data_IF_182882022230
#
_entry.id   IF_182882022230
#
_cell.length_a   1.000
_cell.length_b   1.000
_cell.length_c   1.000
_cell.angle_alpha   90.00
_cell.angle_beta   90.00
_cell.angle_gamma   90.00
#
_symmetry.space_group_name_H-M   'P 1'
#
loop_
_entity.id
_entity.type
_entity.pdbx_description
1 polymer ?
#
# COMPACT_ATOMS: atom_id res chain seq x y z
N UNK A 1 10.68 18.24 21.29
CA UNK A 1 11.56 18.78 20.57
C UNK A 1 12.73 18.15 20.03
N UNK A 2 13.23 17.23 20.51
CA UNK A 2 14.21 16.54 20.33
C UNK A 2 14.04 15.46 19.39
N UNK A 3 13.23 15.19 18.56
CA UNK A 3 12.69 14.35 17.66
C UNK A 3 11.99 14.49 16.61
N UNK A 4 11.30 15.82 16.61
CA UNK A 4 10.90 16.82 15.49
C UNK A 4 11.66 16.36 14.18
N UNK A 5 11.23 15.89 13.13
CA UNK A 5 11.83 15.94 11.94
C UNK A 5 11.08 16.45 10.91
N UNK A 6 9.88 16.48 10.46
CA UNK A 6 9.50 16.79 9.62
C UNK A 6 7.84 17.55 9.84
N UNK A 7 7.43 18.89 9.21
CA UNK A 7 6.31 19.26 9.45
C UNK A 7 5.33 19.37 8.19
N UNK A 8 4.08 18.59 7.94
CA UNK A 8 3.16 18.94 6.72
C UNK A 8 2.63 20.29 6.82
N UNK A 9 2.90 20.57 5.51
CA UNK A 9 2.76 21.99 5.34
C UNK A 9 1.44 21.58 4.65
N UNK A 10 1.41 20.77 3.73
CA UNK A 10 0.00 20.61 2.75
C UNK A 10 -0.28 19.18 3.02
N UNK A 11 -0.93 18.22 3.49
CA UNK A 11 -1.68 17.15 3.05
C UNK A 11 -2.04 16.11 1.90
N UNK A 12 -2.28 17.21 0.97
CA UNK A 12 -2.41 16.88 -0.53
C UNK A 12 -4.04 16.22 -0.48
N UNK A 13 -3.94 15.04 -1.30
CA UNK A 13 -5.05 14.33 -1.11
C UNK A 13 -5.62 12.94 -0.33
N UNK A 14 -3.85 13.29 1.08
CA UNK A 14 -3.87 12.58 2.42
C UNK A 14 -3.47 11.80 2.31
N UNK A 15 -2.77 11.43 4.09
CA UNK A 15 -1.33 10.61 4.17
C UNK A 15 -1.97 9.50 5.64
N UNK A 16 -1.12 8.65 5.78
CA UNK A 16 -1.11 7.90 7.31
C UNK A 16 0.22 7.43 7.57
N UNK A 17 0.40 7.56 8.72
CA UNK A 17 1.75 6.59 9.33
C UNK A 17 1.72 5.15 9.25
N UNK A 18 2.40 4.32 8.44
CA UNK A 18 2.34 3.31 7.61
C UNK A 18 3.29 2.31 7.79
N UNK A 19 3.11 0.83 8.52
CA UNK A 19 4.75 0.29 9.37
C UNK A 19 3.97 -1.05 7.99
N UNK A 20 4.41 -2.51 8.66
CA UNK A 20 3.60 -4.17 8.25
C UNK A 20 2.50 -4.05 8.62
N UNK A 21 1.87 -3.27 9.27
CA UNK A 21 0.82 -3.62 10.71
C UNK A 21 0.69 -4.72 11.85
N UNK A 22 -0.30 -4.81 11.97
CA UNK A 22 -0.58 -5.76 13.69
C UNK A 22 -0.79 -7.21 13.16
N UNK A 23 -0.14 -7.88 13.50
CA UNK A 23 -1.04 -9.18 13.32
C UNK A 23 -0.87 -10.14 14.43
N UNK A 24 -1.84 -11.13 14.24
CA UNK A 24 -2.72 -11.87 15.18
C UNK A 24 -3.60 -11.61 15.71
N UNK A 25 -4.19 -10.64 15.09
CA UNK A 25 -5.15 -9.82 15.88
C UNK A 25 -6.79 -9.83 15.15
N UNK A 26 -6.76 -10.34 14.19
CA UNK A 26 -7.85 -10.48 12.81
C UNK A 26 -8.94 -11.54 13.53
N UNK A 27 -8.33 -12.50 14.71
CA UNK A 27 -9.31 -13.29 15.23
C UNK A 27 -10.61 -12.60 16.05
N UNK A 28 -9.75 -11.16 16.70
CA UNK A 28 -10.99 -10.13 17.34
C UNK A 28 -11.37 -9.25 16.36
N UNK A 29 -11.36 -9.48 15.43
CA UNK A 29 -12.10 -8.05 14.55
C UNK A 29 -11.20 -6.94 13.93
N UNK A 30 -9.66 -7.37 14.35
CA UNK A 30 -8.62 -5.92 14.20
C UNK A 30 -7.46 -6.33 12.73
N UNK A 31 -8.49 -5.19 11.59
CA UNK A 31 -7.84 -5.83 10.19
C UNK A 31 -5.93 -5.29 10.94
N UNK A 32 -5.27 -6.10 9.52
CA UNK A 32 -4.05 -6.07 9.81
C UNK A 32 -3.28 -4.63 9.79
N UNK A 33 -4.29 -3.96 8.86
CA UNK A 33 -3.63 -2.74 8.21
C UNK A 33 -1.78 -2.79 7.29
N UNK A 34 -1.37 -1.57 7.45
CA UNK A 34 -0.06 -1.65 6.92
C UNK A 34 0.13 -1.35 5.19
N UNK A 35 1.06 -1.08 4.90
CA UNK A 35 1.71 -0.36 4.16
C UNK A 35 0.56 -1.23 2.75
N UNK A 36 0.09 -0.18 1.74
CA UNK A 36 -0.78 -1.21 0.70
C UNK A 36 0.58 -1.61 -0.39
N UNK A 37 1.17 -1.13 -0.05
CA UNK A 37 2.61 -1.45 -1.73
C UNK A 37 3.65 -1.81 -0.76
N UNK A 38 4.55 -2.74 0.04
CA UNK A 38 5.27 -3.17 0.53
C UNK A 38 6.47 -3.55 0.26
N UNK A 39 6.29 -3.69 -1.27
CA UNK A 39 7.95 -3.57 -1.86
C UNK A 39 8.38 -2.37 -1.88
N UNK A 40 7.28 -0.80 -2.60
CA UNK A 40 7.74 0.07 -2.57
C UNK A 40 8.30 0.88 -0.81
N UNK A 41 7.71 0.45 0.00
CA UNK A 41 7.59 1.03 1.49
C UNK A 41 9.65 0.31 2.08
N UNK A 42 9.18 -1.01 1.88
CA UNK A 42 10.32 -1.78 1.94
C UNK A 42 11.81 -1.00 1.58
N UNK A 43 11.65 -0.56 -0.12
CA UNK A 43 12.80 0.41 -0.62
C UNK A 43 13.23 1.85 -0.02
N UNK A 44 12.21 2.34 0.21
CA UNK A 44 12.25 3.41 0.86
C UNK A 44 13.17 3.24 2.06
N UNK A 45 12.92 2.27 2.72
CA UNK A 45 13.58 2.25 4.25
C UNK A 45 14.89 1.49 4.09
N UNK A 46 14.91 0.59 3.02
CA UNK A 46 16.66 0.49 2.97
C UNK A 46 17.62 1.01 2.35
N UNK A 47 16.75 2.08 1.66
CA UNK A 47 17.78 3.05 1.22
C UNK A 47 18.29 4.03 2.43
N UNK A 48 17.54 3.66 3.59
CA UNK A 48 18.42 4.92 4.61
C UNK A 48 18.97 3.51 5.16
N UNK A 49 19.13 2.41 5.50
CA UNK A 49 19.52 1.47 6.23
C UNK A 49 18.48 1.28 7.44
N UNK A 50 17.71 1.55 7.67
CA UNK A 50 16.29 1.35 8.52
C UNK A 50 16.02 -0.32 8.45
N UNK A 51 15.20 -0.38 9.22
CA UNK A 51 14.31 -2.04 9.16
C UNK A 51 13.45 -2.10 7.95
N UNK A 52 13.27 -2.94 7.06
CA UNK A 52 12.70 -3.06 5.54
C UNK A 52 10.90 -2.62 6.40
N UNK A 53 10.47 -2.98 7.41
CA UNK A 53 9.30 -2.55 8.41
C UNK A 53 9.09 -1.28 9.06
N UNK A 54 10.04 -0.21 9.09
CA UNK A 54 10.03 0.90 9.47
C UNK A 54 9.04 1.86 9.40
N UNK A 55 8.20 2.65 10.53
CA UNK A 55 7.31 3.07 10.17
C UNK A 55 7.43 4.38 9.12
N UNK A 56 6.63 4.37 7.93
CA UNK A 56 6.97 5.02 7.00
C UNK A 56 5.67 6.16 6.56
N UNK A 57 6.05 7.55 5.63
CA UNK A 57 4.30 7.91 5.64
C UNK A 57 3.83 7.44 4.10
N UNK A 58 2.87 7.09 4.45
CA UNK A 58 2.20 6.47 2.66
C UNK A 58 0.83 8.06 2.46
N UNK A 59 1.59 8.07 1.00
CA UNK A 59 0.54 9.20 0.43
C UNK A 59 -0.59 8.91 -0.47
N UNK A 60 -0.98 9.43 -0.71
CA UNK A 60 -2.32 9.14 -1.61
C UNK A 60 -2.26 10.08 -2.84
N UNK A 61 -1.65 9.64 -4.28
CA UNK A 61 -1.64 10.26 -5.43
C UNK A 61 -0.62 11.51 -5.43
N UNK A 62 -1.22 13.02 -5.08
CA UNK A 62 -0.26 13.80 -5.37
C UNK A 62 -0.87 15.18 -4.11
N UNK A 63 -0.01 15.94 -4.21
CA UNK A 63 -0.45 17.48 -3.43
C UNK A 63 0.42 17.50 -2.43
N UNK A 64 1.28 16.57 -1.56
CA UNK A 64 1.52 16.67 -0.35
C UNK A 64 2.84 17.52 -0.04
N UNK A 65 3.04 18.46 0.65
CA UNK A 65 4.18 19.18 1.29
C UNK A 65 4.40 18.76 2.79
N UNK A 66 6.12 18.91 2.71
CA UNK A 66 6.58 18.82 4.12
C UNK A 66 7.57 19.97 4.33
N UNK A 67 7.84 20.45 5.37
CA UNK A 67 8.87 20.70 5.51
C UNK A 67 10.03 20.47 6.85
N UNK A 68 11.05 20.32 6.52
CA UNK A 68 12.18 19.74 7.45
C UNK A 68 12.61 20.48 8.61
N UNK A 69 12.33 20.08 9.95
CA UNK A 69 12.26 20.78 10.89
C UNK A 69 13.86 21.03 11.60
N UNK A 70 14.54 19.80 11.05
CA UNK A 70 16.20 19.63 11.05
C UNK A 70 16.86 19.19 9.79
N UNK A 71 18.12 19.44 9.46
CA UNK A 71 18.58 18.35 8.87
C UNK A 71 18.71 16.94 8.88
N UNK A 72 18.10 16.11 7.87
CA UNK A 72 17.77 14.75 7.51
C UNK A 72 17.99 14.08 6.44
N UNK A 73 17.55 12.62 6.32
CA UNK A 73 18.07 11.91 5.04
C UNK A 73 16.76 11.19 4.78
N UNK A 74 15.85 11.69 3.69
CA UNK A 74 14.73 11.20 3.55
C UNK A 74 14.98 10.26 2.05
N UNK A 75 13.85 9.32 2.23
CA UNK A 75 14.24 8.78 0.76
C UNK A 75 12.46 8.33 0.40
N UNK A 76 12.27 9.02 -0.78
CA UNK A 76 11.04 8.52 -1.46
C UNK A 76 10.91 7.50 -2.95
N UNK A 77 9.53 6.51 -2.53
CA UNK A 77 9.56 5.40 -3.70
C UNK A 77 7.99 5.37 -3.59
N UNK A 78 7.62 4.30 -4.62
CA UNK A 78 6.50 3.77 -4.77
C UNK A 78 6.05 4.54 -6.38
N UNK A 79 4.85 5.14 -6.39
CA UNK A 79 4.27 5.79 -7.20
C UNK A 79 5.11 7.15 -7.81
N UNK A 80 4.92 7.46 -8.78
CA UNK A 80 5.90 8.40 -10.00
C UNK A 80 4.33 9.53 -9.73
N UNK A 81 5.67 10.70 -8.90
CA UNK A 81 4.70 12.23 -9.42
C UNK A 81 6.09 12.86 -9.60
N UNK A 82 5.65 14.13 -9.95
CA UNK A 82 6.53 15.07 -10.26
C UNK A 82 6.93 16.03 -8.58
N UNK A 83 8.12 15.83 -8.37
CA UNK A 83 8.79 16.06 -7.46
C UNK A 83 9.98 17.11 -6.90
N UNK A 84 9.81 18.13 -6.12
CA UNK A 84 11.76 18.63 -6.05
C UNK A 84 12.68 17.93 -5.62
N UNK A 85 12.46 17.02 -4.92
CA UNK A 85 13.74 15.80 -4.49
C UNK A 85 13.36 14.23 -5.11
N UNK A 86 14.60 13.94 -6.36
CA UNK A 86 14.41 12.57 -6.22
C UNK A 86 14.12 11.07 -6.04
N UNK A 87 13.44 10.56 -6.37
CA UNK A 87 12.87 9.17 -6.37
C UNK A 87 14.01 8.28 -6.14
N UNK A 88 13.81 7.02 -5.48
CA UNK A 88 14.67 5.38 -5.79
C UNK A 88 15.96 5.99 -4.70
N UNK A 89 16.11 7.29 -4.37
CA UNK A 89 17.48 7.58 -3.55
C UNK A 89 17.42 7.94 -2.26
N UNK A 90 18.68 7.98 -1.10
CA UNK A 90 18.35 8.74 -0.07
C UNK A 90 18.90 10.60 -0.55
N UNK A 91 17.85 11.14 -0.04
CA UNK A 91 18.33 12.42 -0.17
C UNK A 91 18.56 13.79 1.14
N UNK A 92 20.01 13.92 1.29
CA UNK A 92 19.81 15.00 2.66
C UNK A 92 18.87 16.43 2.04
N UNK A 93 18.32 16.50 3.33
CA UNK A 93 17.18 17.62 3.36
C UNK A 93 17.51 18.86 4.79
N UNK A 94 17.92 20.08 4.29
CA UNK A 94 18.22 20.57 5.47
C UNK A 94 17.08 21.27 6.20
N UNK A 95 17.24 21.76 7.46
CA UNK A 95 16.18 22.33 8.11
C UNK A 95 15.93 23.91 7.37
N UNK A 96 14.40 23.58 7.49
CA UNK A 96 13.65 24.82 6.14
C UNK A 96 13.17 24.17 4.88
N UNK A 97 14.33 23.78 4.61
CA UNK A 97 13.94 22.94 3.39
C UNK A 97 12.42 21.95 2.94
N UNK A 98 12.29 21.99 1.48
CA UNK A 98 10.80 21.55 1.30
C UNK A 98 10.41 20.68 0.86
N UNK A 99 10.05 19.39 0.72
CA UNK A 99 9.74 18.73 -0.06
C UNK A 99 8.69 18.59 -0.62
N UNK A 100 8.00 18.54 -1.75
CA UNK A 100 6.82 18.60 -2.72
C UNK A 100 6.95 17.64 -3.69
N UNK A 101 5.56 17.04 -3.32
CA UNK A 101 5.28 15.61 -4.38
C UNK A 101 3.69 16.47 -4.89
N UNK A 102 4.23 16.86 -6.04
CA UNK A 102 3.29 17.60 -6.94
C UNK A 102 2.57 16.33 -8.25
N UNK A 103 2.25 16.44 -9.70
CA UNK A 103 1.24 15.19 -9.98
C UNK A 103 1.93 14.82 -10.11
N UNK A 104 0.85 13.24 -9.86
CA UNK A 104 0.97 12.13 -10.63
C UNK A 104 0.80 11.76 -11.55
N UNK A 105 2.01 10.68 -12.22
CA UNK A 105 2.77 10.38 -13.31
C UNK A 105 1.90 8.71 -13.61
N UNK A 106 1.98 7.62 -12.56
CA UNK A 106 2.23 6.23 -12.37
C UNK A 106 2.25 5.88 -10.97
N UNK A 107 0.92 4.99 -10.84
CA UNK A 107 1.01 4.05 -9.45
C UNK A 107 -0.43 4.79 -8.47
N UNK A 108 -0.59 4.67 -7.39
CA UNK A 108 -1.36 5.65 -6.67
C UNK A 108 -0.67 5.85 -5.10
N UNK A 109 0.41 4.96 -4.77
CA UNK A 109 0.61 5.24 -3.48
C UNK A 109 2.33 5.59 -3.51
N UNK A 110 2.68 6.42 -2.79
CA UNK A 110 3.94 7.22 -2.48
C UNK A 110 4.05 7.08 -1.05
N UNK A 111 5.78 6.61 -0.81
CA UNK A 111 5.86 6.72 0.52
C UNK A 111 6.91 7.28 0.89
N UNK A 112 7.01 7.81 1.75
CA UNK A 112 8.58 8.91 2.22
C UNK A 112 8.71 8.16 3.67
N UNK A 113 9.99 7.97 3.52
CA UNK A 113 10.81 7.88 4.42
C UNK A 113 11.59 8.63 5.34
N UNK A 114 12.41 8.35 6.78
CA UNK A 114 13.09 9.37 7.35
C UNK A 114 14.33 8.58 7.97
N UNK A 115 15.38 8.74 7.80
CA UNK A 115 16.73 8.09 8.85
C UNK A 115 15.91 7.56 9.95
N UNK A 116 15.71 5.89 10.43
CA UNK A 116 15.26 5.70 11.73
C UNK A 116 13.96 5.29 11.86
N UNK A 117 13.48 5.71 10.80
CA UNK A 117 11.98 5.89 10.79
C UNK A 117 10.80 6.60 11.25
N UNK A 118 9.47 6.64 11.06
CA UNK A 118 8.75 8.01 11.90
C UNK A 118 8.05 7.49 13.20
N UNK A 119 8.27 7.53 14.65
CA UNK A 119 7.57 7.29 16.12
C UNK A 119 6.30 8.22 15.66
N UNK A 120 5.47 7.50 16.85
CA UNK A 120 3.89 7.62 16.32
C UNK A 120 3.52 7.02 17.71
N UNK A 121 2.55 6.98 17.76
CA UNK A 121 1.21 5.57 18.50
C UNK A 121 1.31 4.95 18.18
N UNK A 122 1.53 3.67 19.08
CA UNK A 122 1.07 2.48 18.63
C UNK A 122 0.34 1.60 18.85
N UNK A 123 -0.59 0.82 18.07
CA UNK A 123 -1.68 0.41 18.59
C UNK A 123 -1.46 -1.62 17.91
N UNK A 124 -1.98 -2.50 19.19
CA UNK A 124 -1.54 -3.66 18.86
C UNK A 124 -0.12 -4.18 18.59
N UNK A 125 1.40 -3.60 18.81
CA UNK A 125 2.60 -4.29 18.28
C UNK A 125 2.41 -3.17 16.80
N UNK A 126 2.05 -2.38 16.20
CA UNK A 126 1.46 -1.67 14.85
C UNK A 126 1.93 0.12 14.98
N UNK A 127 2.29 0.78 14.04
CA UNK A 127 2.03 2.46 14.15
C UNK A 127 1.26 2.66 12.98
N UNK A 128 0.43 1.29 11.87
CA UNK A 128 -0.45 1.52 10.96
C UNK A 128 -1.52 2.32 11.27
N UNK A 129 -1.86 3.01 10.75
CA UNK A 129 -3.18 3.87 11.11
C UNK A 129 -4.33 2.57 10.34
N UNK A 130 -5.44 2.88 11.35
CA UNK A 130 -6.64 2.44 11.06
C UNK A 130 -7.66 3.33 11.21
N UNK A 131 -7.72 4.41 10.40
CA UNK A 131 -8.39 5.37 11.00
C UNK A 131 -9.71 5.35 11.17
N UNK A 132 -10.86 4.32 10.63
CA UNK A 132 -11.93 3.92 10.68
C UNK A 132 -12.07 3.49 12.10
N UNK A 133 -11.01 2.45 12.47
CA UNK A 133 -11.13 1.65 13.58
C UNK A 133 -10.18 2.31 15.21
N UNK A 134 -10.39 3.89 14.36
CA UNK A 134 -9.84 5.38 15.45
C UNK A 134 -8.37 4.42 16.00
N UNK A 135 -7.32 3.77 15.03
CA UNK A 135 -6.34 3.52 15.80
C UNK A 135 -5.11 4.86 14.72
N UNK A 136 -4.98 5.58 15.12
CA UNK A 136 -3.93 6.83 14.91
C UNK A 136 -4.73 7.52 14.01
N UNK A 137 -4.54 8.66 13.06
CA UNK A 137 -5.12 9.38 12.24
C UNK A 137 -4.75 9.66 10.53
N UNK A 138 -5.41 10.44 10.23
CA UNK A 138 -5.07 10.40 8.93
C UNK A 138 -3.85 11.68 9.23
N UNK A 139 -3.04 12.65 8.28
CA UNK A 139 -1.98 13.67 8.08
C UNK A 139 -2.88 14.63 8.31
N UNK A 140 -2.67 15.62 9.00
CA UNK A 140 -3.62 17.17 8.93
C UNK A 140 -2.09 18.03 8.70
N UNK A 141 -2.49 19.09 8.07
CA UNK A 141 -2.08 20.15 7.64
C UNK A 141 -1.66 21.27 8.92
N UNK A 142 -0.13 21.50 9.36
CA UNK A 142 0.25 21.88 10.02
C UNK A 142 1.15 20.57 11.21
N UNK A 143 0.62 18.99 11.16
CA UNK A 143 1.09 18.08 12.01
C UNK A 143 2.48 17.97 12.00
N UNK A 144 3.38 17.87 13.32
CA UNK A 144 5.01 17.54 13.16
C UNK A 144 4.87 15.82 13.56
N UNK A 145 5.55 15.72 12.39
CA UNK A 145 6.03 14.11 12.15
C UNK A 145 7.24 14.07 13.09
N UNK A 146 7.62 12.93 14.29
CA UNK A 146 8.77 12.63 14.87
C UNK A 146 9.53 11.15 14.43
N UNK A 147 10.58 11.47 14.27
CA UNK A 147 11.66 9.98 13.99
C UNK A 147 11.41 9.44 15.42
N UNK A 148 11.63 7.95 14.99
CA UNK A 148 11.66 7.13 16.01
C UNK A 148 13.20 7.20 16.89
N UNK A 149 14.07 7.37 15.85
CA UNK A 149 15.30 7.15 16.40
C UNK A 149 16.26 6.58 16.04
N UNK A 150 17.45 6.07 15.98
CA UNK A 150 18.30 5.23 15.37
C UNK A 150 19.95 5.64 15.44
N UNK A 151 20.63 4.65 14.77
CA UNK A 151 22.13 5.39 13.75
C UNK A 151 22.29 6.54 12.93
N UNK A 152 22.61 7.64 12.90
CA UNK A 152 22.00 8.52 11.89
C UNK A 152 22.69 7.74 10.49
N UNK A 153 21.93 8.20 9.59
CA UNK A 153 22.16 7.85 8.20
C UNK A 153 23.76 7.97 7.14
N UNK A 154 24.38 7.76 7.08
CA UNK A 154 25.97 8.25 6.01
C UNK A 154 25.94 6.69 5.04
N UNK A 155 26.60 7.52 3.75
CA UNK A 155 26.73 6.89 3.01
C UNK A 155 28.29 6.34 3.57
N UNK A 156 28.59 5.41 2.77
CA UNK A 156 30.01 5.01 2.97
C UNK A 156 30.40 5.79 2.09
N UNK A 157 32.25 5.46 2.99
CA UNK A 157 32.98 6.62 1.87
C UNK A 157 33.06 6.13 0.80
N UNK A 158 33.54 7.09 -0.23
CA UNK A 158 34.02 7.00 -2.02
C UNK A 158 32.59 6.86 -2.51
N UNK A 159 31.17 6.63 -2.02
CA UNK A 159 30.05 6.46 -2.20
C UNK A 159 29.44 7.93 -2.60
N UNK A 160 29.29 8.44 -4.00
CA UNK A 160 28.87 9.65 -4.57
C UNK A 160 27.02 8.89 -4.05
N UNK A 161 26.40 8.79 -3.96
CA UNK A 161 25.16 8.16 -4.02
C UNK A 161 25.22 6.54 -3.70
N UNK A 162 23.85 6.58 -3.69
CA UNK A 162 22.89 4.84 -3.53
C UNK A 162 21.39 5.13 -4.40
N UNK A 163 21.09 3.81 -4.97
CA UNK A 163 19.42 3.49 -5.79
C UNK A 163 19.48 2.39 -5.62
N UNK A 164 18.39 2.06 -6.13
CA UNK A 164 17.56 0.91 -6.25
C UNK A 164 18.19 0.28 -7.77
N UNK A 165 18.43 -1.18 -7.90
CA UNK A 165 18.36 -2.12 -9.26
C UNK A 165 17.81 -1.33 -9.85
N UNK A 166 17.72 -1.19 -11.25
CA UNK A 166 16.50 -0.96 -12.32
C UNK A 166 15.73 -2.27 -12.58
N UNK A 167 15.43 -3.53 -11.87
CA UNK A 167 14.47 -4.61 -12.08
C UNK A 167 13.52 -4.21 -11.35
N UNK A 168 14.09 -3.54 -10.14
CA UNK A 168 13.26 -3.38 -8.92
C UNK A 168 11.98 -2.09 -8.67
N UNK A 169 12.63 -1.13 -9.75
CA UNK A 169 11.32 -0.12 -10.40
C UNK A 169 10.47 -0.73 -10.82
N UNK A 170 9.34 -0.93 -10.12
CA UNK A 170 8.28 -1.04 -11.17
C UNK A 170 7.57 0.08 -12.14
N UNK A 171 7.15 -0.68 -13.51
CA UNK A 171 5.91 0.20 -13.91
C UNK A 171 4.96 0.17 -13.39
N UNK A 172 3.97 1.25 -12.64
CA UNK A 172 2.41 0.87 -12.00
C UNK A 172 1.61 1.42 -13.47
N UNK A 173 1.74 2.15 -14.38
CA UNK A 173 1.12 1.66 -16.21
C UNK A 173 1.00 0.70 -16.32
N UNK A 174 1.94 -0.45 -16.73
CA UNK A 174 1.91 -1.79 -17.34
C UNK A 174 2.07 -2.52 -15.92
N UNK A 175 0.83 -3.22 -14.86
CA UNK A 175 0.82 -4.21 -13.92
C UNK A 175 0.97 -5.28 -15.15
N UNK A 176 1.94 -6.52 -13.99
CA UNK A 176 1.53 -7.72 -15.19
C UNK A 176 0.12 -9.00 -14.97
N UNK A 177 0.01 -9.48 -15.71
CA UNK A 177 -1.24 -10.40 -15.13
C UNK A 177 -0.94 -11.20 -13.54
N UNK A 178 -2.27 -10.72 -13.08
CA UNK A 178 -2.12 -10.50 -11.24
C UNK A 178 -1.61 -12.19 -10.93
N UNK A 179 -1.50 -13.28 -10.33
CA UNK A 179 -1.47 -14.51 -9.87
C UNK A 179 -2.57 -14.62 -8.62
N UNK A 180 -3.35 -15.62 -9.56
CA UNK A 180 -4.65 -16.27 -7.93
C UNK A 180 -4.74 -17.55 -7.59
N UNK A 181 -4.68 -17.93 -6.73
CA UNK A 181 -4.50 -19.05 -5.76
C UNK A 181 -6.10 -19.22 -5.75
N UNK A 182 -6.62 -20.52 -6.08
CA UNK A 182 -7.95 -21.00 -5.99
C UNK A 182 -8.33 -20.83 -3.92
N UNK A 183 -9.61 -20.40 -4.00
CA UNK A 183 -9.97 -20.39 -2.84
C UNK A 183 -10.66 -21.73 -2.43
N UNK A 184 -10.89 -22.33 -1.07
CA UNK A 184 -11.74 -23.39 -0.99
C UNK A 184 -13.08 -23.37 -1.59
N UNK A 185 -13.66 -21.88 -1.54
CA UNK A 185 -14.83 -21.59 -2.36
C UNK A 185 -15.00 -21.96 -4.10
N UNK A 186 -13.79 -21.82 -4.33
CA UNK A 186 -13.72 -21.31 -6.12
C UNK A 186 -14.34 -22.63 -6.77
N UNK A 187 -14.80 -23.86 -6.02
CA UNK A 187 -15.55 -24.79 -7.16
C UNK A 187 -17.32 -24.24 -7.05
N UNK A 188 -17.37 -23.37 -5.81
CA UNK A 188 -19.28 -23.05 -6.39
C UNK A 188 -19.06 -22.23 -7.41
N UNK A 189 -18.42 -21.31 -8.38
CA UNK A 189 -18.47 -20.76 -9.14
C UNK A 189 -18.06 -21.75 -10.43
N UNK A 190 -18.28 -23.28 -10.24
CA UNK A 190 -17.44 -24.26 -11.59
C UNK A 190 -16.72 -23.87 -12.72
N UNK A 191 -16.60 -24.38 -13.64
CA UNK A 191 -15.29 -24.04 -14.41
C UNK A 191 -15.26 -23.00 -15.58
N UNK A 192 -16.63 -22.85 -15.69
CA UNK A 192 -17.01 -21.58 -16.68
C UNK A 192 -16.62 -20.45 -16.27
N UNK A 193 -17.46 -19.78 -14.65
CA UNK A 193 -17.12 -18.81 -14.67
C UNK A 193 -15.70 -18.43 -14.14
N UNK A 194 -15.09 -19.46 -13.07
CA UNK A 194 -13.52 -19.15 -13.24
C UNK A 194 -12.69 -18.87 -14.64
N UNK A 195 -12.98 -19.22 -15.72
CA UNK A 195 -12.70 -18.98 -16.59
C UNK A 195 -12.67 -17.62 -17.20
N UNK A 196 -14.18 -17.25 -17.54
CA UNK A 196 -14.51 -16.13 -17.24
C UNK A 196 -13.71 -15.34 -16.87
N UNK A 197 -13.52 -15.17 -15.57
CA UNK A 197 -12.79 -14.14 -14.30
C UNK A 197 -11.66 -13.94 -14.64
N UNK A 198 -10.68 -15.43 -15.25
CA UNK A 198 -9.64 -14.63 -16.00
C UNK A 198 -9.25 -14.36 -17.67
N UNK A 199 -10.07 -14.57 -18.14
CA UNK A 199 -10.72 -13.72 -19.95
C UNK A 199 -10.25 -12.36 -19.68
N UNK A 200 -11.62 -12.20 -18.50
CA UNK A 200 -12.05 -10.99 -18.48
C UNK A 200 -10.67 -9.85 -17.86
N UNK A 201 -11.02 -8.74 -18.52
CA UNK A 201 -10.16 -7.60 -18.35
C UNK A 201 -10.44 -6.58 -17.54
N UNK A 202 -10.34 -6.82 -16.21
CA UNK A 202 -11.05 -5.89 -15.00
C UNK A 202 -10.66 -4.76 -14.56
N UNK A 203 -11.03 -3.53 -14.96
CA UNK A 203 -11.09 -2.20 -14.52
C UNK A 203 -11.58 -1.53 -13.12
N UNK A 204 -9.95 -1.13 -12.46
CA UNK A 204 -10.26 -1.05 -11.18
C UNK A 204 -10.97 0.26 -10.79
N UNK A 205 -12.11 0.28 -9.83
CA UNK A 205 -13.29 1.40 -10.09
C UNK A 205 -13.04 2.53 -8.96
N UNK A 206 -13.31 3.88 -9.05
CA UNK A 206 -13.26 4.97 -7.87
C UNK A 206 -13.53 4.69 -6.51
N UNK A 207 -14.44 3.91 -6.51
CA UNK A 207 -14.77 3.27 -4.90
C UNK A 207 -13.92 2.39 -4.46
N UNK A 208 -12.56 1.84 -5.19
CA UNK A 208 -11.35 1.36 -4.57
C UNK A 208 -10.78 2.12 -3.58
N UNK A 209 -10.35 1.78 -2.35
CA UNK A 209 -9.71 2.45 -1.42
C UNK A 209 -8.86 1.21 -0.55
N UNK A 210 -7.91 1.55 0.72
CA UNK A 210 -7.56 0.87 1.62
C UNK A 210 -8.30 -0.57 2.25
N UNK A 211 -9.39 -0.62 1.95
CA UNK A 211 -10.33 -1.61 2.56
C UNK A 211 -10.82 -3.07 1.59
N UNK A 212 -10.66 -2.44 0.34
CA UNK A 212 -10.66 -3.34 -1.00
C UNK A 212 -10.63 -2.55 -2.09
N UNK A 213 -10.47 -3.28 -2.94
CA UNK A 213 -10.48 -2.96 -4.52
C UNK A 213 -11.79 -3.57 -5.21
N UNK A 214 -12.20 -2.43 -5.73
CA UNK A 214 -13.56 -2.76 -6.41
C UNK A 214 -13.26 -2.69 -7.73
N UNK A 215 -13.53 -4.00 -8.52
CA UNK A 215 -13.13 -4.47 -10.28
C UNK A 215 -14.74 -3.76 -10.97
N UNK A 216 -14.78 -3.31 -11.92
CA UNK A 216 -15.96 -3.84 -12.89
C UNK A 216 -15.56 -4.49 -14.27
N UNK A 217 -16.37 -4.58 -14.30
CA UNK A 217 -16.05 -5.57 -15.77
C UNK A 217 -17.58 -6.82 -16.80
N UNK A 218 -17.23 -7.48 -17.43
CA UNK A 218 -18.58 -8.65 -17.42
C UNK A 218 -18.66 -9.16 -15.96
N UNK A 219 -20.32 -9.04 -15.38
CA UNK A 219 -20.16 -9.92 -13.97
C UNK A 219 -20.57 -11.21 -14.71
N UNK A 220 -19.76 -11.47 -13.28
CA UNK A 220 -19.82 -13.29 -12.86
C UNK A 220 -20.98 -13.83 -11.88
N UNK A 221 -21.26 -14.78 -12.74
CA UNK A 221 -22.42 -14.99 -12.09
C UNK A 221 -22.61 -15.49 -10.77
N UNK A 222 -23.14 -15.08 -9.78
CA UNK A 222 -23.20 -15.55 -7.95
C UNK A 222 -23.64 -16.72 -7.88
N UNK A 223 -23.04 -17.65 -7.21
CA UNK A 223 -23.41 -18.64 -6.80
C UNK A 223 -25.11 -18.66 -5.75
N UNK A 224 -26.39 -19.37 -5.97
CA UNK A 224 -27.49 -19.10 -5.20
C UNK A 224 -26.95 -19.74 -3.92
N UNK A 225 -26.40 -19.74 -3.37
CA UNK A 225 -26.34 -20.17 -2.21
C UNK A 225 -25.76 -19.45 -1.00
N UNK A 226 -26.78 -19.10 0.09
CA UNK A 226 -26.14 -18.11 1.37
C UNK A 226 -25.01 -18.70 2.07
N UNK A 227 -24.08 -18.16 2.16
CA UNK A 227 -22.78 -18.99 2.61
C UNK A 227 -22.84 -18.56 3.68
N UNK A 228 -22.28 -18.84 4.51
CA UNK A 228 -22.24 -18.27 5.91
C UNK A 228 -20.87 -17.45 6.18
N UNK A 229 -20.94 -16.46 7.11
CA UNK A 229 -19.81 -15.58 6.88
C UNK A 229 -18.32 -16.30 7.76
N UNK A 230 -17.06 -16.28 6.80
CA UNK A 230 -15.63 -16.90 7.09
C UNK A 230 -14.35 -15.80 7.13
N UNK A 231 -13.35 -16.29 7.48
CA UNK A 231 -12.50 -15.39 7.80
C UNK A 231 -12.07 -14.85 6.52
N UNK A 232 -11.65 -13.66 6.20
CA UNK A 232 -11.52 -13.08 5.05
C UNK A 232 -10.05 -12.06 5.09
N UNK A 233 -9.10 -12.84 4.22
CA UNK A 233 -7.40 -12.31 4.37
C UNK A 233 -7.42 -11.04 3.15
N UNK A 234 -6.31 -10.45 3.29
CA UNK A 234 -5.97 -9.69 2.33
C UNK A 234 -5.77 -10.67 1.36
N UNK A 235 -6.00 -9.57 -0.32
CA UNK A 235 -6.06 -10.69 -1.57
C UNK A 235 -7.14 -11.01 -1.94
N UNK A 236 -8.06 -11.79 -0.72
CA UNK A 236 -9.20 -12.60 -0.83
C UNK A 236 -10.16 -12.12 -1.67
N UNK A 237 -10.72 -12.52 -3.04
CA UNK A 237 -11.42 -12.00 -4.31
C UNK A 237 -12.64 -12.40 -3.85
N UNK A 238 -13.29 -11.79 -4.12
CA UNK A 238 -14.64 -11.95 -3.12
C UNK A 238 -15.73 -11.36 -4.49
N UNK A 239 -16.59 -12.14 -4.81
CA UNK A 239 -18.26 -11.80 -5.82
C UNK A 239 -19.10 -11.64 -4.94
N UNK A 240 -19.71 -10.52 -5.12
CA UNK A 240 -21.02 -10.31 -4.21
C UNK A 240 -22.09 -10.58 -5.40
N UNK A 241 -23.15 -10.39 -5.07
CA UNK A 241 -24.50 -10.59 -5.95
C UNK A 241 -24.76 -10.14 -7.16
N UNK A 242 -24.30 -8.42 -7.43
CA UNK A 242 -23.84 -7.85 -8.63
C UNK A 242 -23.02 -8.56 -9.68
N UNK A 243 -22.13 -9.14 -9.09
CA UNK A 243 -21.15 -10.47 -9.99
C UNK A 243 -19.83 -9.67 -10.02
N UNK A 244 -19.40 -8.31 -9.40
CA UNK A 244 -18.76 -7.47 -9.48
C UNK A 244 -17.73 -7.96 -8.28
N UNK A 245 -16.07 -8.24 -8.83
CA UNK A 245 -15.33 -8.49 -7.98
C UNK A 245 -14.70 -7.39 -6.65
N UNK A 246 -14.32 -8.39 -5.66
CA UNK A 246 -14.05 -7.02 -4.65
C UNK A 246 -12.32 -7.50 -4.21
N UNK A 247 -11.32 -7.05 -4.53
CA UNK A 247 -10.13 -8.07 -3.43
C UNK A 247 -9.84 -7.31 -2.46
N UNK A 248 -10.07 -7.51 -1.38
CA UNK A 248 -9.86 -7.24 0.32
C UNK A 248 -8.42 -6.70 0.19
N UNK A 249 -8.52 -5.53 0.67
CA UNK A 249 -7.32 -4.70 0.76
C UNK A 249 -6.44 -4.51 2.66
N UNK A 250 -5.40 -4.10 2.79
CA UNK A 250 -4.89 -4.07 3.96
C UNK A 250 -5.80 -3.69 5.08
N UNK A 251 -6.87 -3.18 5.09
CA UNK A 251 -7.86 -2.10 6.22
C UNK A 251 -9.15 -2.63 6.02
N UNK A 252 -9.08 -4.12 4.66
CA UNK A 252 -10.87 -4.50 5.12
C UNK A 252 -11.27 -5.62 5.91
N UNK A 253 -12.04 -6.14 5.88
CA UNK A 253 -13.28 -7.06 6.68
C UNK A 253 -11.97 -8.12 7.05
N UNK A 254 -12.31 -8.22 8.40
CA UNK A 254 -11.42 -9.72 9.06
C UNK A 254 -12.07 -11.25 8.64
N UNK A 255 -13.88 -10.75 8.29
CA UNK A 255 -14.85 -11.90 8.50
C UNK A 255 -15.82 -11.46 7.28
N UNK A 256 -16.00 -12.03 6.07
CA UNK A 256 -17.20 -12.02 5.25
C UNK A 256 -18.14 -13.00 4.32
N UNK A 257 -19.36 -13.06 4.05
CA UNK A 257 -20.17 -13.78 3.50
C UNK A 257 -20.06 -13.75 2.30
N UNK A 258 -19.16 -13.17 1.06
CA UNK A 258 -19.68 -13.11 0.19
C UNK A 258 -18.92 -14.16 -0.68
N UNK A 259 -19.27 -15.13 -1.39
CA UNK A 259 -18.28 -16.19 -1.87
C UNK A 259 -16.82 -15.76 -2.74
N UNK A 260 -15.75 -16.84 -2.33
CA UNK A 260 -14.33 -16.18 -2.50
C UNK A 260 -14.12 -17.08 -3.60
N UNK A 261 -13.89 -16.59 -4.70
CA UNK A 261 -13.43 -17.08 -6.16
C UNK A 261 -11.86 -17.46 -6.28
N UNK A 262 -10.96 -16.63 -5.42
CA UNK A 262 -9.50 -17.01 -5.21
C UNK A 262 -8.70 -15.85 -3.94
N UNK A 263 -7.62 -15.92 -3.94
CA UNK A 263 -6.48 -15.10 -3.27
C UNK A 263 -5.80 -14.70 -4.15
N UNK A 264 -5.26 -13.48 -4.28
CA UNK A 264 -4.36 -13.38 -5.15
C UNK A 264 -3.13 -13.37 -4.42
N UNK A 265 -1.79 -13.85 -4.83
CA UNK A 265 -0.49 -14.14 -4.70
C UNK A 265 -0.17 -12.94 -3.72
N UNK A 266 0.38 -12.91 -2.27
CA UNK A 266 0.65 -12.05 -1.51
C UNK A 266 1.61 -10.73 -2.04
N UNK A 267 2.43 -11.28 -3.31
CA UNK A 267 3.54 -10.35 -4.00
C UNK A 267 3.08 -9.02 -5.46
N UNK A 268 1.50 -9.75 -5.49
CA UNK A 268 0.93 -8.91 -6.46
C UNK A 268 0.02 -8.44 -5.75
N UNK A 269 -0.48 -8.20 -4.11
CA UNK A 269 -1.30 -7.55 -3.46
C UNK A 269 -0.94 -6.12 -3.87
N UNK A 270 0.17 -5.69 -3.74
CA UNK A 270 1.31 -4.43 -4.11
C UNK A 270 1.92 -4.01 -5.56
N UNK A 271 1.02 -4.50 -6.21
CA UNK A 271 0.86 -4.43 -7.49
C UNK A 271 -0.53 -4.12 -8.05
N UNK A 272 -1.66 -4.85 -7.44
CA UNK A 272 -2.85 -4.11 -7.12
C UNK A 272 -3.04 -2.71 -6.77
N UNK A 273 -2.30 -2.92 -5.64
CA UNK A 273 -2.52 -1.56 -4.53
C UNK A 273 -1.95 0.03 -5.54
N UNK A 274 -0.98 -0.54 -6.47
CA UNK A 274 -0.37 0.74 -6.96
C UNK A 274 -1.63 0.94 -8.27
N UNK A 275 -2.82 0.34 -8.72
CA UNK A 275 -3.37 0.16 -9.73
C UNK A 275 -4.79 1.99 -9.63
N UNK A 276 -4.68 2.54 -9.99
CA UNK A 276 -5.42 3.77 -10.02
C UNK A 276 -6.73 3.53 -10.63
N UNK A 277 -7.63 4.30 -10.14
CA UNK A 277 -9.04 3.94 -10.70
C UNK A 277 -8.79 4.47 -12.42
N UNK A 278 -10.06 3.32 -13.10
CA UNK A 278 -9.97 3.65 -14.32
C UNK A 278 -8.95 2.48 -14.99
N UNK A 279 -8.33 2.17 -14.59
CA UNK A 279 -6.54 1.77 -14.45
C UNK A 279 -7.53 -0.37 -14.98
N UNK A 280 -6.69 -0.88 -16.10
CA UNK A 280 -7.17 -1.83 -16.56
C UNK A 280 -6.16 -2.95 -15.69
N UNK A 281 -6.78 -3.77 -15.46
CA UNK A 281 -6.03 -5.21 -14.58
C UNK A 281 -6.11 -6.88 -15.15
N UNK A 282 -5.60 -7.85 -15.44
CA UNK A 282 -5.76 -8.87 -15.93
C UNK A 282 -4.99 -10.14 -14.36
N UNK A 283 -5.83 -10.79 -14.57
CA UNK A 283 -5.70 -11.94 -13.45
C UNK A 283 -4.95 -13.23 -14.31
N UNK A 284 -4.78 -14.41 -13.56
CA UNK A 284 -3.51 -15.75 -13.84
C UNK A 284 -3.75 -16.74 -13.02
N UNK A 285 -4.14 -17.93 -12.94
CA UNK A 285 -4.04 -18.95 -12.11
C UNK A 285 -2.37 -18.73 -11.91
N UNK A 286 -2.68 -19.06 -10.73
CA UNK A 286 -1.02 -19.46 -9.88
C UNK A 286 -0.44 -20.98 -10.51
N UNK A 287 0.71 -20.71 -10.02
CA UNK A 287 0.81 -22.50 -10.45
C UNK A 287 1.99 -22.39 -9.52
N UNK A 288 2.00 -24.28 -8.77
CA UNK A 288 2.91 -24.27 -8.62
C UNK A 288 4.45 -24.38 -9.05
N UNK A 289 5.27 -23.97 -8.61
CA UNK A 289 6.75 -24.03 -9.43
C UNK A 289 7.53 -24.92 -8.49
#
# INVERSE_FOLDING_TARGET
MANEVLRVVDRGLGGTLQDQGRRGWRKYGVPPSGVMDDHAASWANRLLDNSAGATVVELLLQGAKFEALRNTWVAISGAEVDANVPFWRPVPVKAGERIELRQNHSGRWTYLAVEGGFGGPEFFGSRSAYVRGAMGSALADGDVLVKQGGKPFQLPDGIAGRTIPSLERRDYNHPPALKVWPAPQSELFGRRHSEHFFETTWTVTPESDRVGYRLAGTPIEFPPDRLLSEPVRVGTIQVPENGMPIVTMRDGPTVGGYPKLGMLDPSDVSWLAQCRPGQQVRFQPARET
#
